data_IF_606561706681
#
_entry.id   IF_606561706681
#
_cell.length_a   1.000
_cell.length_b   1.000
_cell.length_c   1.000
_cell.angle_alpha   90.00
_cell.angle_beta   90.00
_cell.angle_gamma   90.00
#
_symmetry.space_group_name_H-M   'P 1'
#
loop_
_entity.id
_entity.type
_entity.pdbx_description
1 polymer ?
#
# COMPACT_ATOMS: atom_id res chain seq x y z
N UNK A 1 -28.52 -74.91 20.52
CA UNK A 1 -29.28 -75.56 18.94
C UNK A 1 -30.16 -74.66 18.68
N UNK A 2 -30.09 -73.48 17.66
CA UNK A 2 -30.83 -73.06 16.71
C UNK A 2 -30.22 -71.29 16.34
N UNK A 3 -29.94 -71.42 15.67
CA UNK A 3 -28.90 -70.08 14.76
C UNK A 3 -30.07 -69.28 14.10
N UNK A 4 -29.78 -67.46 14.79
CA UNK A 4 -30.78 -67.05 14.22
C UNK A 4 -30.37 -66.20 13.05
N UNK A 5 -30.65 -66.26 11.74
CA UNK A 5 -30.53 -65.21 10.76
C UNK A 5 -30.73 -63.75 11.32
N UNK A 6 -29.93 -63.23 10.97
CA UNK A 6 -30.19 -61.12 10.86
C UNK A 6 -30.05 -60.92 8.83
N UNK A 7 -31.00 -60.28 8.77
CA UNK A 7 -31.75 -60.18 7.19
C UNK A 7 -30.88 -58.87 7.10
N UNK A 8 -30.10 -58.89 6.17
CA UNK A 8 -29.76 -57.33 5.37
C UNK A 8 -30.16 -56.40 5.02
N UNK A 9 -29.72 -54.95 5.76
CA UNK A 9 -30.65 -54.24 4.85
C UNK A 9 -30.05 -53.71 3.71
N UNK A 10 -30.99 -53.59 3.11
CA UNK A 10 -30.23 -52.82 1.46
C UNK A 10 -29.57 -51.22 2.04
N UNK A 11 -28.42 -51.62 0.80
CA UNK A 11 -27.54 -49.95 0.90
C UNK A 11 -28.24 -48.86 0.13
N UNK A 12 -28.41 -47.79 0.52
CA UNK A 12 -29.08 -46.87 -0.13
C UNK A 12 -28.40 -46.01 -1.27
N UNK A 13 -28.13 -46.35 -2.71
CA UNK A 13 -27.30 -45.53 -3.94
C UNK A 13 -27.61 -44.14 -3.81
N UNK A 14 -26.89 -42.90 -3.54
CA UNK A 14 -27.22 -41.87 -3.25
C UNK A 14 -26.78 -41.57 -5.10
N UNK A 15 -28.27 -40.50 -5.28
CA UNK A 15 -28.79 -39.79 -6.77
C UNK A 15 -27.29 -38.81 -7.43
N UNK A 16 -27.21 -38.87 -8.43
CA UNK A 16 -26.30 -37.81 -9.07
C UNK A 16 -27.32 -36.35 -8.36
N UNK A 17 -26.91 -35.14 -8.56
CA UNK A 17 -26.88 -33.60 -8.59
C UNK A 17 -27.65 -33.52 -9.73
N UNK A 18 -28.73 -32.99 -9.92
CA UNK A 18 -29.39 -32.00 -11.48
C UNK A 18 -28.40 -31.01 -11.09
N UNK A 19 -27.86 -30.87 -12.94
CA UNK A 19 -27.45 -29.03 -13.24
C UNK A 19 -28.64 -28.71 -13.93
N UNK A 20 -28.72 -27.64 -12.99
CA UNK A 20 -29.40 -26.41 -13.66
C UNK A 20 -28.53 -25.73 -14.16
N UNK A 21 -28.99 -24.63 -15.17
CA UNK A 21 -28.02 -23.99 -16.47
C UNK A 21 -27.57 -22.78 -15.67
N UNK A 22 -26.11 -22.90 -15.26
CA UNK A 22 -25.48 -21.56 -14.42
C UNK A 22 -24.95 -20.82 -15.54
N UNK A 23 -25.47 -21.10 -17.14
CA UNK A 23 -24.52 -19.93 -17.73
C UNK A 23 -25.39 -19.03 -17.80
N UNK A 24 -26.76 -18.70 -17.33
CA UNK A 24 -27.74 -17.52 -17.42
C UNK A 24 -27.21 -17.01 -16.60
N UNK A 25 -27.35 -17.03 -15.18
CA UNK A 25 -26.99 -16.28 -13.78
C UNK A 25 -25.65 -15.84 -14.31
N UNK A 26 -24.40 -16.09 -14.77
CA UNK A 26 -22.92 -15.36 -14.67
C UNK A 26 -23.38 -14.32 -15.60
N UNK A 27 -24.16 -14.60 -17.00
CA UNK A 27 -24.23 -13.17 -17.82
C UNK A 27 -25.31 -11.88 -17.08
N UNK A 28 -26.24 -12.62 -16.12
CA UNK A 28 -27.11 -11.62 -15.65
C UNK A 28 -26.08 -10.84 -14.62
N UNK A 29 -25.04 -11.03 -14.09
CA UNK A 29 -23.82 -10.40 -13.09
C UNK A 29 -22.61 -9.70 -13.48
N UNK A 30 -22.42 -10.36 -14.49
CA UNK A 30 -21.74 -9.50 -15.60
C UNK A 30 -22.37 -7.89 -15.80
N UNK A 31 -23.68 -8.16 -16.25
CA UNK A 31 -24.28 -6.81 -16.95
C UNK A 31 -24.62 -5.89 -16.02
N UNK A 32 -24.65 -6.70 -14.51
CA UNK A 32 -25.06 -5.73 -13.44
C UNK A 32 -23.58 -4.65 -13.36
N UNK A 33 -22.77 -5.34 -13.21
CA UNK A 33 -21.56 -4.62 -12.68
C UNK A 33 -21.19 -3.76 -13.63
N UNK A 34 -21.29 -3.57 -15.57
CA UNK A 34 -20.85 -2.76 -16.26
C UNK A 34 -22.20 -2.03 -16.06
N UNK A 35 -23.65 -1.81 -16.04
CA UNK A 35 -24.32 -0.65 -15.58
C UNK A 35 -23.95 -0.31 -14.10
N UNK A 36 -23.60 -0.89 -13.43
CA UNK A 36 -23.01 0.10 -11.91
C UNK A 36 -21.83 0.69 -12.07
N UNK A 37 -20.89 0.26 -12.72
CA UNK A 37 -19.91 0.99 -12.88
C UNK A 37 -19.88 2.07 -13.70
N UNK A 38 -20.49 1.91 -15.07
CA UNK A 38 -21.73 3.47 -15.79
C UNK A 38 -21.41 4.33 -14.75
N UNK A 39 -22.86 4.13 -14.35
CA UNK A 39 -23.45 5.20 -13.21
C UNK A 39 -22.89 5.38 -12.42
N UNK A 40 -21.67 5.04 -11.61
CA UNK A 40 -20.59 5.60 -10.69
C UNK A 40 -19.38 6.17 -11.50
N UNK A 41 -19.21 6.38 -13.03
CA UNK A 41 -18.20 6.93 -13.76
C UNK A 41 -18.90 8.09 -14.10
N UNK A 42 -20.26 7.52 -14.01
CA UNK A 42 -21.31 9.45 -14.60
C UNK A 42 -21.42 9.82 -13.62
N UNK A 43 -21.35 10.08 -12.36
CA UNK A 43 -22.05 10.72 -10.83
C UNK A 43 -20.54 11.57 -10.35
N UNK A 44 -19.67 11.43 -10.97
CA UNK A 44 -18.50 11.86 -10.02
C UNK A 44 -18.56 13.09 -11.05
N UNK A 45 -18.95 14.21 -10.59
CA UNK A 45 -18.15 15.83 -10.95
C UNK A 45 -17.71 16.26 -9.92
N UNK A 46 -16.46 16.09 -9.64
CA UNK A 46 -15.75 17.11 -8.27
C UNK A 46 -16.00 18.76 -8.58
N UNK A 47 -16.61 19.10 -7.62
CA UNK A 47 -16.95 20.78 -7.51
C UNK A 47 -16.02 21.16 -6.81
N UNK A 48 -14.96 21.78 -6.93
CA UNK A 48 -14.06 22.54 -6.59
C UNK A 48 -14.98 23.70 -6.13
N UNK A 49 -15.33 23.53 -4.79
CA UNK A 49 -15.50 24.85 -3.89
C UNK A 49 -14.64 25.76 -3.47
N UNK A 50 -13.75 27.51 -4.51
CA UNK A 50 -12.93 27.63 -3.75
C UNK A 50 -13.20 28.27 -2.63
N UNK A 51 -11.98 28.13 -1.70
CA UNK A 51 -11.99 28.55 -0.31
C UNK A 51 -12.58 30.20 -0.23
N UNK A 52 -13.66 30.42 0.64
CA UNK A 52 -14.27 31.40 1.03
C UNK A 52 -13.42 31.69 2.03
N UNK A 53 -12.74 33.22 2.23
CA UNK A 53 -12.32 33.74 2.76
C UNK A 53 -10.98 33.02 3.40
N UNK A 54 -9.20 32.85 3.26
CA UNK A 54 -8.25 33.11 3.73
C UNK A 54 -8.34 33.99 4.69
N UNK A 55 -8.53 33.39 6.02
CA UNK A 55 -8.29 34.54 7.34
C UNK A 55 -6.83 34.42 7.30
N UNK A 56 -6.16 35.11 6.84
CA UNK A 56 -4.99 35.52 7.09
C UNK A 56 -4.60 36.34 8.28
N UNK A 57 -4.13 34.85 9.42
CA UNK A 57 -3.92 35.41 10.61
C UNK A 57 -2.48 36.79 10.66
N UNK A 58 -2.61 37.56 10.88
CA UNK A 58 -1.69 38.83 10.88
C UNK A 58 -1.25 38.89 12.55
N UNK A 59 -0.53 38.23 12.49
CA UNK A 59 0.40 38.36 13.70
C UNK A 59 1.20 39.53 13.92
N UNK A 60 0.38 40.19 14.63
CA UNK A 60 1.11 41.54 14.74
C UNK A 60 1.91 41.56 16.40
N UNK A 61 3.47 41.67 16.28
CA UNK A 61 4.52 41.88 17.56
C UNK A 61 3.97 42.93 18.33
N UNK A 62 2.66 42.69 19.51
CA UNK A 62 2.78 43.54 20.57
C UNK A 62 4.09 44.00 21.40
N UNK A 63 4.83 44.81 21.27
CA UNK A 63 6.17 45.12 21.93
C UNK A 63 5.29 45.81 23.11
N UNK A 64 5.66 45.23 24.33
CA UNK A 64 5.05 46.07 25.63
C UNK A 64 6.59 46.97 25.68
N UNK A 65 6.04 48.21 26.43
CA UNK A 65 7.14 49.27 26.67
C UNK A 65 7.76 48.47 27.85
N UNK A 66 9.46 48.96 27.98
CA UNK A 66 10.58 48.64 29.18
C UNK A 66 9.81 49.89 30.13
N UNK A 67 9.81 49.38 31.35
CA UNK A 67 9.40 50.62 32.70
C UNK A 67 10.96 50.88 32.90
N UNK A 68 11.16 51.86 32.60
CA UNK A 68 12.61 52.71 32.72
C UNK A 68 12.09 54.08 33.69
N UNK A 69 11.80 54.19 34.81
CA UNK A 69 12.32 55.63 35.84
C UNK A 69 12.07 56.79 35.51
N UNK A 70 11.28 57.65 36.66
CA UNK A 70 10.83 59.05 36.66
C UNK A 70 12.34 59.39 36.77
N UNK A 71 12.45 60.55 35.55
CA UNK A 71 13.64 61.67 35.79
C UNK A 71 13.23 62.83 36.53
N UNK A 72 13.87 63.21 37.42
CA UNK A 72 14.09 64.27 38.25
C UNK A 72 14.70 65.83 37.26
N UNK A 73 13.72 66.31 37.25
CA UNK A 73 14.21 68.26 36.66
C UNK A 73 13.83 69.10 38.03
N UNK A 74 14.61 70.06 37.87
CA UNK A 74 14.94 71.19 38.96
C UNK A 74 14.64 72.37 39.08
N UNK A 75 14.51 72.50 40.35
CA UNK A 75 13.92 73.95 40.56
C UNK A 75 14.80 75.21 40.23
N UNK A 76 13.74 76.16 39.58
CA UNK A 76 13.89 77.36 40.02
C UNK A 76 13.10 78.59 39.90
N UNK A 77 12.76 79.75 40.43
CA UNK A 77 12.40 80.16 41.38
C UNK A 77 10.97 81.38 41.69
N UNK A 78 10.73 81.85 43.17
CA UNK A 78 10.29 82.63 42.96
C UNK A 78 8.82 83.13 42.97
N UNK A 79 7.81 83.70 44.13
CA UNK A 79 8.02 84.98 44.47
C UNK A 79 7.12 84.84 45.86
N UNK A 80 6.67 85.87 47.16
CA UNK A 80 5.91 85.47 48.73
C UNK A 80 4.82 86.39 47.94
N UNK A 81 3.84 86.45 49.08
CA UNK A 81 3.00 86.19 49.81
C UNK A 81 1.46 86.79 49.78
N UNK A 82 0.43 86.44 50.52
CA UNK A 82 -0.15 86.52 51.33
C UNK A 82 -1.02 85.72 51.93
N UNK A 83 -0.82 85.48 53.57
CA UNK A 83 -1.81 84.83 54.28
C UNK A 83 -3.39 85.73 54.11
N UNK A 84 -4.44 85.11 54.84
CA UNK A 84 -4.94 83.36 55.48
C UNK A 84 -6.26 83.28 55.29
N UNK A 85 -6.27 81.38 55.26
CA UNK A 85 -7.44 81.08 55.61
C UNK A 85 -7.46 80.17 56.20
N UNK A 86 -7.09 79.49 57.55
CA UNK A 86 -7.13 77.74 58.58
C UNK A 86 -8.65 77.02 57.90
N UNK A 87 -8.36 75.92 57.31
CA UNK A 87 -9.68 75.07 58.21
C UNK A 87 -8.73 73.92 58.63
N UNK A 88 -8.96 73.72 59.57
CA UNK A 88 -9.32 72.48 60.99
C UNK A 88 -7.90 71.12 60.76
N UNK A 89 -7.66 70.52 61.64
CA UNK A 89 -6.90 69.30 61.27
C UNK A 89 -8.21 68.81 61.04
N UNK A 90 -8.27 67.71 60.05
CA UNK A 90 -8.94 65.94 60.23
C UNK A 90 -8.06 65.75 61.11
N UNK A 91 -8.22 64.98 62.24
CA UNK A 91 -7.52 64.03 62.85
C UNK A 91 -7.98 62.70 62.40
N UNK A 92 -6.89 62.35 61.39
CA UNK A 92 -6.76 60.45 61.35
C UNK A 92 -6.53 59.67 63.07
N UNK A 93 -7.68 59.62 62.83
CA UNK A 93 -7.88 58.39 64.60
C UNK A 93 -6.59 57.22 63.65
N UNK A 94 -5.66 57.36 64.27
CA UNK A 94 -4.90 55.50 64.48
C UNK A 94 -6.10 54.88 64.64
N UNK A 95 -5.68 54.03 63.84
CA UNK A 95 -7.11 52.29 63.51
C UNK A 95 -6.67 52.04 65.00
N UNK A 96 -8.00 51.88 65.91
CA UNK A 96 -7.30 50.51 66.94
C UNK A 96 -7.10 49.15 66.26
N UNK A 97 -6.34 48.51 67.47
CA UNK A 97 -5.89 47.73 67.11
C UNK A 97 -6.92 46.11 67.21
N UNK A 98 -6.61 45.39 65.91
CA UNK A 98 -7.98 44.62 65.55
C UNK A 98 -8.01 44.13 67.15
N UNK A 99 -9.88 43.25 67.42
CA UNK A 99 -10.08 42.64 68.48
C UNK A 99 -9.96 41.18 68.40
N UNK A 100 -9.42 40.12 69.54
CA UNK A 100 -9.21 38.82 69.10
C UNK A 100 -10.45 38.22 68.75
N UNK A 101 -11.61 38.61 68.65
CA UNK A 101 -12.88 38.02 67.60
C UNK A 101 -12.52 38.42 66.39
N UNK A 102 -11.93 39.60 66.02
CA UNK A 102 -11.69 39.52 64.18
C UNK A 102 -10.44 38.86 63.70
N UNK A 103 -9.41 38.85 64.71
CA UNK A 103 -8.35 38.02 64.11
C UNK A 103 -9.09 36.39 64.13
N UNK A 104 -9.86 35.84 64.52
CA UNK A 104 -10.51 34.00 64.73
C UNK A 104 -11.45 34.22 63.84
N UNK A 105 -12.12 35.37 63.46
CA UNK A 105 -12.38 35.10 62.27
C UNK A 105 -11.88 35.17 60.61
N UNK A 106 -11.39 35.84 60.87
CA UNK A 106 -9.91 36.56 60.09
C UNK A 106 -9.40 34.97 59.71
N UNK A 107 -8.72 34.19 60.58
CA UNK A 107 -8.56 33.15 60.96
C UNK A 107 -9.13 31.66 59.98
N UNK A 108 -10.28 32.35 60.72
CA UNK A 108 -11.22 30.70 60.28
C UNK A 108 -11.60 31.03 58.47
N UNK A 109 -11.49 32.04 58.04
CA UNK A 109 -11.68 33.00 56.70
C UNK A 109 -10.53 32.33 55.81
N UNK A 110 -9.02 32.31 56.77
CA UNK A 110 -8.07 31.83 55.67
C UNK A 110 -8.07 30.52 55.65
N UNK A 111 -8.30 29.86 56.72
CA UNK A 111 -8.32 28.20 56.68
C UNK A 111 -9.38 27.82 55.77
N UNK A 112 -10.81 28.38 55.61
CA UNK A 112 -11.57 28.14 54.62
C UNK A 112 -10.94 28.62 53.16
N UNK A 113 -10.66 29.44 53.26
CA UNK A 113 -10.10 30.07 51.17
C UNK A 113 -8.68 28.39 51.08
N UNK A 114 -7.75 28.49 52.41
CA UNK A 114 -6.96 27.00 51.84
C UNK A 114 -7.83 25.97 51.77
N UNK A 115 -8.84 25.32 52.37
CA UNK A 115 -9.35 24.32 51.92
C UNK A 115 -9.60 24.79 50.68
N UNK A 116 -10.51 25.02 50.44
CA UNK A 116 -10.73 25.68 48.66
C UNK A 116 -9.91 25.72 47.83
N UNK A 117 -9.06 26.41 48.03
CA UNK A 117 -7.82 25.99 47.53
C UNK A 117 -7.10 24.71 46.94
N UNK A 118 -6.88 23.91 48.16
CA UNK A 118 -6.60 22.68 48.18
C UNK A 118 -7.15 21.80 47.15
N UNK A 119 -8.45 21.94 47.36
CA UNK A 119 -9.74 21.25 46.82
C UNK A 119 -10.20 21.40 45.44
N UNK A 120 -9.77 22.57 44.86
CA UNK A 120 -9.40 23.45 43.71
C UNK A 120 -8.43 22.41 42.66
N UNK A 121 -7.00 22.99 43.95
CA UNK A 121 -5.69 22.28 43.13
C UNK A 121 -6.01 20.43 43.06
N UNK A 122 -6.49 20.13 44.08
CA UNK A 122 -7.06 18.63 43.64
C UNK A 122 -8.27 18.02 42.46
N UNK A 123 -9.00 18.86 41.73
CA UNK A 123 -9.82 18.56 40.88
C UNK A 123 -8.65 19.24 39.74
N UNK A 124 -8.11 19.68 39.80
CA UNK A 124 -7.54 20.24 38.71
C UNK A 124 -6.01 19.26 38.50
N UNK A 125 -5.67 18.52 39.38
CA UNK A 125 -4.73 17.23 39.46
C UNK A 125 -5.60 16.09 38.46
N UNK A 126 -6.85 16.04 39.32
CA UNK A 126 -7.63 14.94 39.16
C UNK A 126 -8.13 15.19 37.49
N UNK A 127 -8.28 16.23 36.81
CA UNK A 127 -8.46 15.97 35.75
C UNK A 127 -7.71 16.52 34.40
N UNK A 128 -5.90 17.19 35.24
CA UNK A 128 -4.92 16.65 34.51
C UNK A 128 -4.69 15.50 34.18
N UNK A 129 -4.80 14.47 35.47
CA UNK A 129 -4.93 13.23 34.76
C UNK A 129 -5.55 12.53 33.90
N UNK A 130 -6.79 13.12 34.09
CA UNK A 130 -7.21 12.10 33.10
C UNK A 130 -7.06 12.53 31.70
N UNK A 131 -7.32 13.61 31.68
CA UNK A 131 -6.63 14.15 30.22
C UNK A 131 -5.46 13.60 29.53
N UNK A 132 -4.33 12.98 30.69
CA UNK A 132 -3.21 12.44 30.43
C UNK A 132 -3.55 10.65 29.80
N UNK A 133 -4.31 10.73 30.86
CA UNK A 133 -4.96 8.80 30.70
C UNK A 133 -5.08 8.81 28.98
N UNK A 134 -6.29 9.73 28.38
CA UNK A 134 -6.88 9.84 27.63
C UNK A 134 -6.15 10.40 26.17
N UNK A 135 -5.40 11.08 26.27
CA UNK A 135 -4.49 11.39 25.60
C UNK A 135 -3.51 9.84 24.94
N UNK A 136 -2.63 9.30 25.94
CA UNK A 136 -2.11 8.55 26.30
C UNK A 136 -3.43 7.06 25.32
N UNK A 137 -4.53 6.94 25.51
CA UNK A 137 -5.10 5.95 25.19
C UNK A 137 -5.66 6.60 23.64
N UNK A 138 -5.84 7.19 23.01
CA UNK A 138 -6.13 7.36 22.12
C UNK A 138 -4.60 7.66 20.94
N UNK A 139 -3.46 7.95 21.80
CA UNK A 139 -2.14 7.93 20.82
C UNK A 139 -1.77 6.13 21.14
N UNK A 140 -2.51 4.81 21.58
CA UNK A 140 -2.15 3.85 21.83
C UNK A 140 -3.26 3.47 20.45
N UNK A 141 -3.82 4.09 20.53
CA UNK A 141 -5.08 3.56 19.65
C UNK A 141 -4.49 3.85 18.17
N UNK A 142 -4.09 5.25 17.90
CA UNK A 142 -3.77 5.37 16.68
C UNK A 142 -2.85 4.59 16.35
N UNK A 143 -1.61 4.35 17.41
CA UNK A 143 -0.42 3.04 16.88
C UNK A 143 -1.21 1.86 16.61
N UNK A 144 -1.81 1.53 17.29
CA UNK A 144 -2.37 0.06 16.79
C UNK A 144 -3.46 0.09 15.42
N UNK A 145 -4.20 1.26 15.02
CA UNK A 145 -4.53 1.29 13.65
C UNK A 145 -3.24 1.40 12.46
N UNK A 146 -2.19 1.56 13.18
CA UNK A 146 -1.09 2.35 12.58
C UNK A 146 -0.41 0.54 11.89
N UNK A 147 0.03 -0.32 13.34
CA UNK A 147 0.02 -1.56 13.09
C UNK A 147 -0.51 -2.44 12.02
N UNK A 148 -2.02 -2.67 12.40
CA UNK A 148 -2.68 -2.83 11.88
C UNK A 148 -2.93 -2.69 10.39
N UNK A 149 -2.71 -1.76 9.63
CA UNK A 149 -2.53 -1.40 8.58
C UNK A 149 -1.03 -1.54 7.85
N UNK A 150 -0.70 -1.27 8.63
CA UNK A 150 1.17 -2.10 8.18
C UNK A 150 1.19 -3.66 7.97
N UNK A 151 0.99 -4.56 8.93
CA UNK A 151 0.66 -5.53 8.89
C UNK A 151 -0.61 -6.04 7.60
N UNK A 152 -1.24 -5.50 6.96
CA UNK A 152 -2.06 -5.56 6.09
C UNK A 152 -1.35 -5.35 4.85
N UNK A 153 -0.76 -4.39 5.15
CA UNK A 153 0.16 -3.74 3.62
C UNK A 153 1.30 -4.82 3.19
N UNK A 154 1.84 -6.05 4.33
CA UNK A 154 3.37 -6.95 4.77
C UNK A 154 1.90 -7.96 4.01
N UNK A 155 1.03 -8.07 4.54
CA UNK A 155 0.32 -9.38 3.85
C UNK A 155 -0.06 -9.00 2.54
N UNK A 156 -0.17 -8.30 2.04
CA UNK A 156 -0.67 -8.49 0.38
C UNK A 156 0.50 -8.00 -0.56
N UNK A 157 1.63 -7.28 -0.08
CA UNK A 157 3.03 -7.27 -0.57
C UNK A 157 3.36 -8.94 -0.93
N UNK A 158 3.56 -9.84 0.60
CA UNK A 158 3.61 -11.27 0.57
C UNK A 158 3.01 -12.04 -0.40
N UNK A 159 1.32 -11.55 -0.36
CA UNK A 159 0.49 -12.80 -1.33
C UNK A 159 0.97 -11.95 -2.97
N UNK A 160 0.99 -10.93 -3.27
CA UNK A 160 1.75 -10.67 -4.54
C UNK A 160 2.68 -10.93 -4.45
N UNK A 161 3.91 -11.45 -4.09
CA UNK A 161 5.02 -12.00 -4.47
C UNK A 161 4.98 -13.43 -4.47
N UNK A 162 3.98 -13.82 -3.44
CA UNK A 162 3.70 -15.51 -4.04
C UNK A 162 2.94 -15.82 -5.29
N UNK A 163 2.22 -14.45 -5.78
CA UNK A 163 1.21 -15.04 -7.00
C UNK A 163 2.54 -14.49 -8.28
N UNK A 164 3.56 -13.99 -7.96
CA UNK A 164 4.75 -13.40 -8.84
C UNK A 164 5.70 -14.91 -8.95
N UNK A 165 5.79 -15.59 -7.33
CA UNK A 165 7.04 -16.60 -7.99
C UNK A 165 5.66 -17.78 -8.52
N UNK A 166 4.21 -17.92 -8.19
CA UNK A 166 3.77 -18.60 -8.68
C UNK A 166 3.81 -18.77 -9.90
N UNK A 167 3.37 -17.78 -10.97
CA UNK A 167 3.20 -16.93 -12.07
C UNK A 167 5.01 -17.74 -13.01
N UNK A 168 5.67 -17.26 -12.27
CA UNK A 168 7.43 -17.16 -12.79
C UNK A 168 7.79 -19.10 -12.80
N UNK A 169 7.02 -19.93 -11.81
CA UNK A 169 7.12 -21.22 -11.79
C UNK A 169 5.96 -22.15 -13.19
N UNK A 170 4.73 -21.60 -12.86
CA UNK A 170 3.64 -22.23 -13.91
C UNK A 170 4.30 -21.57 -15.48
N UNK A 171 5.36 -20.69 -15.88
CA UNK A 171 6.22 -20.02 -17.16
C UNK A 171 7.45 -21.42 -16.95
N UNK A 172 8.10 -21.75 -16.36
CA UNK A 172 9.40 -22.78 -15.89
C UNK A 172 8.68 -24.13 -16.69
N UNK A 173 7.33 -24.70 -15.68
CA UNK A 173 6.74 -25.64 -16.25
C UNK A 173 6.34 -25.91 -17.24
N UNK A 174 5.34 -24.46 -18.01
CA UNK A 174 5.21 -24.50 -19.28
C UNK A 174 6.14 -24.74 -20.43
N UNK A 175 7.36 -24.01 -20.47
CA UNK A 175 8.68 -23.93 -21.02
C UNK A 175 8.89 -25.67 -20.57
N UNK A 176 8.92 -26.12 -19.55
CA UNK A 176 9.88 -27.60 -19.30
C UNK A 176 8.72 -29.04 -19.90
N UNK A 177 7.58 -28.10 -20.02
CA UNK A 177 6.70 -29.38 -20.80
C UNK A 177 6.66 -29.24 -22.30
N UNK A 178 6.73 -27.83 -22.88
CA UNK A 178 7.10 -27.63 -24.29
C UNK A 178 8.06 -28.79 -25.03
N UNK A 179 9.27 -28.04 -23.99
CA UNK A 179 10.58 -29.13 -24.31
C UNK A 179 10.61 -30.52 -24.18
N UNK A 180 9.56 -31.72 -23.30
CA UNK A 180 9.20 -32.55 -23.45
C UNK A 180 8.01 -33.11 -24.68
N UNK A 181 8.17 -32.09 -25.51
CA UNK A 181 6.91 -32.64 -26.50
C UNK A 181 8.01 -32.80 -27.39
N UNK A 182 8.94 -32.92 -27.67
CA UNK A 182 9.94 -33.35 -28.83
C UNK A 182 11.24 -33.18 -28.15
N UNK A 183 12.05 -34.67 -28.31
CA UNK A 183 13.00 -35.30 -27.73
C UNK A 183 14.16 -34.83 -29.18
N UNK A 184 15.28 -33.82 -29.05
CA UNK A 184 16.03 -34.06 -30.41
C UNK A 184 16.96 -35.74 -30.24
N UNK A 185 17.33 -35.79 -31.33
CA UNK A 185 17.77 -37.08 -31.93
C UNK A 185 19.80 -36.78 -32.17
N UNK A 186 19.20 -35.71 -33.14
CA UNK A 186 20.34 -35.29 -33.94
C UNK A 186 20.20 -33.83 -34.43
N UNK A 187 20.89 -32.73 -33.77
CA UNK A 187 20.71 -30.85 -34.30
C UNK A 187 22.45 -30.86 -34.53
N UNK A 188 22.93 -31.13 -36.19
CA UNK A 188 23.70 -30.57 -36.70
C UNK A 188 23.57 -29.31 -36.60
N UNK A 189 24.72 -28.77 -36.88
CA UNK A 189 24.92 -27.09 -36.67
C UNK A 189 25.01 -26.92 -38.28
N UNK A 190 24.32 -25.33 -38.52
CA UNK A 190 24.42 -24.53 -39.58
C UNK A 190 26.16 -24.78 -40.46
N UNK A 191 26.70 -24.96 -41.13
CA UNK A 191 27.93 -24.27 -41.71
C UNK A 191 27.30 -22.46 -41.99
N UNK A 192 28.99 -22.29 -41.51
CA UNK A 192 28.93 -20.92 -41.33
C UNK A 192 29.41 -19.99 -42.86
N UNK A 193 28.37 -19.03 -43.71
CA UNK A 193 28.60 -18.72 -44.73
C UNK A 193 29.58 -17.75 -44.87
N UNK A 194 30.70 -18.05 -46.20
CA UNK A 194 31.67 -17.59 -46.53
C UNK A 194 31.41 -15.82 -46.48
N UNK A 195 30.60 -15.31 -47.27
CA UNK A 195 30.28 -14.10 -47.23
C UNK A 195 30.07 -13.51 -46.18
N UNK A 196 29.50 -13.88 -44.93
CA UNK A 196 29.19 -13.02 -43.83
C UNK A 196 30.41 -13.61 -43.21
N UNK A 197 31.41 -14.27 -43.06
CA UNK A 197 32.66 -14.77 -42.54
C UNK A 197 33.78 -13.97 -43.16
N UNK A 198 33.01 -13.50 -44.16
CA UNK A 198 34.43 -12.37 -44.91
C UNK A 198 33.67 -10.64 -44.28
N UNK A 199 32.72 -10.63 -44.12
CA UNK A 199 32.34 -9.49 -43.66
C UNK A 199 31.63 -9.37 -42.22
N UNK A 200 32.92 -10.33 -41.69
CA UNK A 200 32.39 -10.28 -40.10
C UNK A 200 30.87 -9.83 -39.88
N UNK A 201 30.37 -10.21 -40.13
CA UNK A 201 28.26 -10.11 -39.96
C UNK A 201 28.25 -11.71 -38.84
N UNK A 202 27.54 -11.02 -37.71
CA UNK A 202 27.40 -12.24 -36.74
C UNK A 202 25.75 -12.04 -36.40
N UNK A 203 25.19 -13.12 -35.78
CA UNK A 203 23.53 -13.04 -35.30
C UNK A 203 23.17 -14.24 -35.17
N UNK A 204 21.57 -13.99 -34.94
CA UNK A 204 20.45 -15.16 -34.62
C UNK A 204 19.78 -16.02 -35.75
N UNK A 205 19.43 -16.55 -35.82
CA UNK A 205 18.37 -17.11 -36.90
C UNK A 205 17.68 -17.82 -36.02
N UNK A 206 16.21 -17.53 -36.29
CA UNK A 206 15.13 -18.36 -35.52
C UNK A 206 14.44 -19.09 -36.55
N UNK A 207 14.53 -20.76 -36.68
CA UNK A 207 13.43 -21.64 -37.71
C UNK A 207 12.35 -21.93 -36.86
N UNK A 208 11.52 -22.07 -37.57
CA UNK A 208 10.22 -22.71 -37.10
C UNK A 208 9.71 -23.86 -38.10
N UNK A 209 9.16 -25.13 -37.42
CA UNK A 209 8.94 -26.35 -38.45
C UNK A 209 8.13 -27.03 -37.53
N UNK A 210 7.56 -28.40 -38.34
CA UNK A 210 6.74 -29.23 -37.67
C UNK A 210 7.61 -30.72 -37.61
N UNK A 211 7.37 -31.84 -37.04
CA UNK A 211 8.18 -32.68 -36.58
C UNK A 211 7.30 -33.62 -36.95
N UNK A 212 7.39 -34.55 -38.25
CA UNK A 212 6.28 -35.45 -38.53
C UNK A 212 6.33 -36.81 -37.86
N UNK A 213 5.61 -38.06 -37.67
CA UNK A 213 5.61 -39.23 -36.81
C UNK A 213 6.48 -39.68 -36.94
N UNK A 214 7.28 -39.72 -38.04
CA UNK A 214 8.68 -40.41 -37.96
C UNK A 214 10.01 -39.44 -37.57
N UNK A 215 10.07 -38.73 -36.97
CA UNK A 215 10.79 -37.46 -36.53
C UNK A 215 11.70 -37.16 -37.01
N UNK A 216 10.85 -36.96 -38.47
CA UNK A 216 11.66 -35.80 -39.74
C UNK A 216 11.22 -34.36 -39.55
N UNK A 217 11.78 -33.38 -39.61
CA UNK A 217 11.74 -31.94 -39.98
C UNK A 217 10.67 -31.26 -41.40
N UNK A 218 9.63 -30.99 -41.28
CA UNK A 218 8.79 -30.75 -42.38
C UNK A 218 8.40 -29.33 -42.07
N UNK A 219 8.14 -28.46 -43.29
CA UNK A 219 8.04 -27.42 -44.01
C UNK A 219 8.37 -25.88 -42.74
N UNK A 220 9.93 -26.62 -42.75
CA UNK A 220 10.37 -25.72 -42.42
C UNK A 220 10.60 -23.77 -42.72
N UNK A 221 10.48 -22.72 -42.06
CA UNK A 221 10.33 -21.37 -42.52
C UNK A 221 11.22 -20.31 -41.42
N UNK A 222 12.01 -19.38 -41.79
CA UNK A 222 12.40 -18.68 -40.75
C UNK A 222 11.22 -17.60 -39.61
N UNK A 223 11.32 -17.57 -38.64
CA UNK A 223 10.67 -17.29 -37.64
C UNK A 223 11.13 -16.05 -37.02
N UNK A 224 10.79 -14.75 -36.74
CA UNK A 224 10.83 -13.20 -36.72
C UNK A 224 12.18 -12.76 -37.80
N UNK A 225 13.18 -11.91 -37.15
CA UNK A 225 13.92 -11.40 -37.71
C UNK A 225 15.13 -12.32 -37.90
N UNK A 226 16.20 -12.57 -38.66
CA UNK A 226 17.07 -13.70 -39.93
C UNK A 226 17.59 -12.74 -40.52
N UNK A 227 18.90 -12.72 -40.98
CA UNK A 227 20.23 -12.13 -41.99
C UNK A 227 20.22 -12.85 -43.03
N UNK A 228 19.71 -12.09 -44.05
CA UNK A 228 19.97 -12.78 -45.33
C UNK A 228 20.57 -13.92 -45.49
N UNK A 229 21.67 -13.64 -45.27
CA UNK A 229 23.03 -14.11 -45.32
C UNK A 229 22.88 -15.77 -44.60
N UNK A 230 22.11 -15.60 -43.18
CA UNK A 230 22.11 -16.79 -42.26
C UNK A 230 20.69 -17.63 -42.85
N UNK A 231 19.48 -16.90 -43.48
CA UNK A 231 18.48 -17.58 -43.22
C UNK A 231 18.97 -19.26 -44.24
N UNK A 232 19.49 -19.12 -45.71
CA UNK A 232 19.49 -20.39 -46.36
C UNK A 232 19.93 -21.38 -45.27
N UNK A 233 21.59 -21.01 -45.16
CA UNK A 233 22.16 -22.08 -43.86
C UNK A 233 21.07 -22.94 -42.92
N UNK A 234 20.67 -22.13 -42.08
CA UNK A 234 19.81 -22.46 -41.36
C UNK A 234 18.36 -23.40 -41.80
N UNK A 235 18.17 -22.83 -42.88
CA UNK A 235 16.79 -23.59 -43.48
C UNK A 235 17.48 -25.25 -43.72
N UNK A 236 18.50 -25.26 -44.18
CA UNK A 236 19.05 -26.45 -44.69
C UNK A 236 19.67 -27.18 -43.36
N UNK A 237 20.05 -26.87 -42.48
CA UNK A 237 20.55 -27.21 -41.12
C UNK A 237 19.38 -27.97 -40.65
N UNK A 238 18.59 -26.84 -40.63
CA UNK A 238 16.94 -27.17 -39.60
C UNK A 238 15.97 -29.01 -40.45
N UNK A 239 16.10 -29.42 -41.77
CA UNK A 239 15.89 -30.34 -42.44
C UNK A 239 16.41 -31.61 -42.22
N UNK A 240 17.70 -31.64 -41.32
CA UNK A 240 19.08 -32.32 -41.31
C UNK A 240 18.34 -32.86 -39.92
N UNK A 241 17.64 -32.30 -38.75
CA UNK A 241 17.42 -32.43 -38.00
C UNK A 241 16.96 -33.79 -37.62
N UNK A 242 17.11 -34.33 -36.69
CA UNK A 242 15.91 -35.69 -36.41
C UNK A 242 15.81 -35.69 -34.69
N UNK A 243 14.29 -35.77 -34.59
CA UNK A 243 13.70 -36.00 -33.31
C UNK A 243 13.15 -37.42 -32.99
N UNK A 244 12.76 -37.67 -31.65
CA UNK A 244 12.12 -38.81 -31.32
C UNK A 244 10.68 -38.77 -31.48
N UNK A 245 9.95 -39.25 -32.10
CA UNK A 245 8.57 -39.13 -32.98
C UNK A 245 7.74 -39.76 -31.03
N UNK A 246 7.02 -38.15 -31.00
CA UNK A 246 5.84 -38.36 -29.86
C UNK A 246 4.57 -39.03 -30.13
N UNK A 247 4.58 -40.14 -28.80
CA UNK A 247 3.51 -41.31 -28.76
C UNK A 247 2.28 -40.83 -27.95
N UNK A 248 0.96 -40.44 -28.49
CA UNK A 248 0.16 -40.20 -28.03
C UNK A 248 -0.68 -41.34 -27.73
N UNK A 249 -1.25 -41.57 -27.05
CA UNK A 249 -2.39 -43.02 -27.00
C UNK A 249 -1.79 -44.42 -27.82
N UNK A 250 -0.96 -43.99 -28.14
CA UNK A 250 0.02 -45.15 -28.67
C UNK A 250 0.28 -45.37 -30.27
N UNK A 251 -0.11 -44.32 -30.56
CA UNK A 251 -0.07 -43.59 -31.99
C UNK A 251 1.70 -42.32 -32.18
N UNK A 252 2.01 -42.15 -32.98
CA UNK A 252 3.00 -41.55 -33.27
C UNK A 252 1.95 -40.16 -33.69
N UNK A 253 2.43 -38.68 -33.36
CA UNK A 253 1.86 -37.90 -34.23
C UNK A 253 2.76 -36.40 -34.37
N UNK A 254 2.01 -35.81 -35.12
CA UNK A 254 3.01 -34.76 -36.12
C UNK A 254 3.28 -33.46 -34.47
N UNK A 255 4.52 -33.16 -34.31
CA UNK A 255 4.62 -31.87 -33.47
C UNK A 255 4.48 -30.75 -34.01
N UNK A 256 3.64 -29.91 -34.03
CA UNK A 256 3.56 -28.04 -34.66
C UNK A 256 4.40 -27.15 -34.60
N UNK A 257 5.25 -26.29 -34.82
CA UNK A 257 5.38 -25.54 -34.71
C UNK A 257 6.74 -25.19 -33.44
N UNK A 258 7.18 -26.13 -33.83
CA UNK A 258 8.72 -26.13 -33.12
C UNK A 258 9.83 -25.25 -34.01
N UNK A 259 10.46 -24.46 -32.46
CA UNK A 259 11.43 -23.77 -33.31
C UNK A 259 12.94 -23.74 -32.58
N UNK A 260 13.56 -23.52 -33.76
CA UNK A 260 15.26 -23.63 -33.03
C UNK A 260 15.82 -22.50 -33.81
N UNK A 261 16.88 -21.83 -32.94
CA UNK A 261 17.32 -20.67 -32.94
C UNK A 261 19.04 -21.00 -33.34
N UNK A 262 19.64 -20.53 -34.26
CA UNK A 262 20.82 -21.01 -34.82
C UNK A 262 21.75 -19.26 -34.67
N UNK A 263 22.74 -19.79 -33.55
CA UNK A 263 23.75 -18.65 -32.88
C UNK A 263 24.90 -18.78 -34.26
N UNK A 264 24.96 -17.36 -34.78
CA UNK A 264 26.11 -17.35 -35.83
C UNK A 264 27.27 -16.62 -34.96
N UNK A 265 28.18 -16.94 -34.47
CA UNK A 265 29.72 -16.77 -34.14
C UNK A 265 31.12 -16.69 -34.59
N UNK A 266 31.82 -15.21 -34.80
CA UNK A 266 33.32 -15.94 -35.10
C UNK A 266 33.96 -16.08 -34.17
N UNK A 267 34.53 -17.06 -33.75
CA UNK A 267 35.57 -17.29 -32.52
C UNK A 267 37.42 -16.79 -33.25
#
# INVERSE_FOLDING_TARGET
>A
MNAALMEGMPLREPTPPSRAPQGLALLGAIGLHVVLGTVLLSSWTPSFEPPSNAQILRTQLLSLPVPVEPHVQPEAPIEPPPEPAVPEPVVQSEPAPPTEAELAFKRAEQERAAEAARQQKLRQQREAAERERQAREAEQLRLAREAERAAEAQRQLEAERARAAAAEQARREAAAAADRQYLPIAKTPPVYPQRALDSGVQGECTVSYDVDPNGRVVSPQVAGQCHPLFIRPSLDAAKRFRYRPRIVDGQAVTVRGVQNTFHYRIE
#
